data_IF_252652118740
#
_entry.id   IF_252652118740
#
_cell.length_a   1.000
_cell.length_b   1.000
_cell.length_c   1.000
_cell.angle_alpha   90.00
_cell.angle_beta   90.00
_cell.angle_gamma   90.00
#
_symmetry.space_group_name_H-M   'P 1'
#
loop_
_entity.id
_entity.type
_entity.pdbx_description
1 polymer ?
#
# COMPACT_ATOMS: atom_id res chain seq x y z
N UNK A 1 -17.56 -23.88 -4.59
CA UNK A 1 -16.63 -24.23 -5.25
C UNK A 1 -15.86 -23.43 -4.33
N UNK A 2 -14.76 -23.92 -3.44
CA UNK A 2 -14.15 -22.64 -2.65
C UNK A 2 -13.47 -21.92 -3.73
N UNK A 3 -13.50 -20.60 -3.15
CA UNK A 3 -12.52 -19.57 -3.77
C UNK A 3 -10.95 -20.04 -3.13
N UNK A 4 -10.09 -19.88 -4.14
CA UNK A 4 -8.98 -19.71 -3.50
C UNK A 4 -8.00 -19.42 -2.87
N UNK A 5 -8.15 -18.95 -1.99
CA UNK A 5 -7.69 -17.70 -0.62
C UNK A 5 -5.77 -17.52 -1.02
N UNK A 6 -5.65 -16.16 -0.82
CA UNK A 6 -4.04 -16.27 -0.80
C UNK A 6 -3.84 -16.55 0.07
N UNK A 7 -2.02 -16.53 0.01
CA UNK A 7 -0.76 -17.16 1.54
C UNK A 7 -1.09 -15.79 1.74
N UNK A 8 -0.77 -16.02 2.90
CA UNK A 8 -0.68 -14.75 3.98
C UNK A 8 0.57 -15.06 4.95
N UNK A 9 2.15 -14.23 4.37
CA UNK A 9 3.01 -14.24 5.74
C UNK A 9 3.34 -12.74 5.97
N UNK A 10 3.82 -13.28 7.21
CA UNK A 10 3.73 -12.25 8.16
C UNK A 10 4.94 -12.15 8.89
N UNK A 11 5.70 -10.81 8.95
CA UNK A 11 6.84 -11.05 9.60
C UNK A 11 7.21 -9.63 10.21
N UNK A 12 8.71 -9.15 10.71
CA UNK A 12 8.24 -8.59 11.62
C UNK A 12 8.49 -7.33 10.84
N UNK A 13 8.52 -6.98 9.75
CA UNK A 13 8.92 -5.92 8.88
C UNK A 13 7.51 -5.75 7.49
N UNK A 14 6.98 -6.30 7.66
CA UNK A 14 5.76 -6.28 6.61
C UNK A 14 4.97 -7.54 6.35
N UNK A 15 3.95 -7.26 5.74
CA UNK A 15 2.96 -8.54 5.51
C UNK A 15 2.73 -8.90 4.21
N UNK A 16 2.86 -9.99 3.53
CA UNK A 16 3.11 -10.28 2.20
C UNK A 16 1.77 -11.31 2.29
N UNK A 17 0.74 -10.62 0.89
CA UNK A 17 -0.67 -11.28 0.44
C UNK A 17 -0.27 -11.75 -1.32
N UNK A 18 0.21 -13.20 -0.99
CA UNK A 18 0.31 -13.75 -1.97
C UNK A 18 -0.87 -14.71 -2.96
N UNK A 19 -0.37 -15.16 -4.18
CA UNK A 19 -1.40 -16.03 -5.00
C UNK A 19 -1.51 -15.61 -6.08
N UNK A 20 -1.97 -16.41 -7.15
CA UNK A 20 -2.24 -15.83 -8.63
C UNK A 20 -3.49 -15.21 -8.75
N UNK A 21 -3.77 -14.61 -9.92
CA UNK A 21 -4.94 -13.76 -9.95
C UNK A 21 -6.11 -14.36 -10.17
N UNK A 22 -7.16 -13.88 -9.27
CA UNK A 22 -7.71 -14.68 -8.68
C UNK A 22 -8.48 -14.76 -7.53
N UNK A 23 -7.09 -15.29 -6.98
CA UNK A 23 -7.05 -15.73 -5.06
C UNK A 23 -7.36 -14.68 -4.70
N UNK A 24 -8.13 -13.64 -4.31
CA UNK A 24 -8.76 -13.01 -3.73
C UNK A 24 -8.19 -11.90 -3.00
N UNK A 25 -6.77 -11.91 -3.35
CA UNK A 25 -5.92 -10.77 -2.65
C UNK A 25 -6.38 -9.13 -2.30
N UNK A 26 -6.55 -8.70 -3.75
CA UNK A 26 -7.26 -7.43 -3.14
C UNK A 26 -8.54 -7.26 -2.22
N UNK A 27 -9.67 -8.48 -2.14
CA UNK A 27 -10.66 -9.23 -1.84
C UNK A 27 -10.05 -8.63 -0.18
N UNK A 28 -9.18 -9.38 0.30
CA UNK A 28 -8.09 -9.54 1.31
C UNK A 28 -7.79 -8.50 1.97
N UNK A 29 -7.19 -7.34 1.33
CA UNK A 29 -6.76 -6.26 1.56
C UNK A 29 -7.82 -5.12 1.94
N UNK A 30 -8.86 -5.06 0.94
CA UNK A 30 -10.15 -4.47 1.31
C UNK A 30 -10.77 -4.91 2.69
N UNK A 31 -10.99 -5.94 2.78
CA UNK A 31 -11.20 -6.70 4.18
C UNK A 31 -10.42 -6.15 5.65
N UNK A 32 -9.19 -6.35 5.29
CA UNK A 32 -8.24 -5.62 6.20
C UNK A 32 -8.57 -3.93 6.28
N UNK A 33 -8.50 -3.14 5.36
CA UNK A 33 -8.84 -1.99 5.49
C UNK A 33 -9.96 -1.44 6.08
N UNK A 34 -11.00 -2.34 5.99
CA UNK A 34 -12.30 -2.11 6.17
C UNK A 34 -12.21 -2.58 8.19
N UNK A 35 -11.22 -3.13 8.13
CA UNK A 35 -11.22 -3.93 10.10
C UNK A 35 -10.57 -2.47 10.84
N UNK A 36 -9.39 -2.20 10.05
CA UNK A 36 -8.71 -0.81 10.79
C UNK A 36 -9.25 0.37 10.53
N UNK A 37 -9.90 0.52 9.84
CA UNK A 37 -10.93 1.75 9.76
C UNK A 37 -12.29 1.66 10.71
N UNK A 38 -12.49 0.42 11.07
CA UNK A 38 -13.91 0.34 12.10
C UNK A 38 -12.86 0.47 13.72
N UNK A 39 -11.91 -0.40 13.64
CA UNK A 39 -11.65 -0.63 14.99
C UNK A 39 -10.78 0.40 15.64
N UNK A 40 -10.11 1.28 14.90
CA UNK A 40 -9.11 1.98 14.82
C UNK A 40 -8.70 3.60 14.38
N UNK A 41 -8.38 4.36 15.07
CA UNK A 41 -8.11 5.72 14.34
C UNK A 41 -6.73 6.10 13.34
N UNK A 42 -6.15 4.77 13.45
CA UNK A 42 -4.83 4.60 12.55
C UNK A 42 -4.93 4.52 10.78
N UNK A 43 -3.75 5.69 10.33
CA UNK A 43 -4.01 6.38 8.70
C UNK A 43 -3.22 5.45 8.03
N UNK A 44 -4.03 4.98 6.86
CA UNK A 44 -3.94 3.98 6.14
C UNK A 44 -3.70 4.85 4.45
N UNK A 45 -2.56 4.72 4.04
CA UNK A 45 -2.62 5.04 2.69
C UNK A 45 -2.50 3.63 2.12
N UNK A 46 -2.64 3.78 0.48
CA UNK A 46 -3.19 2.48 -0.89
C UNK A 46 -2.60 3.20 -1.83
N UNK A 47 -1.52 2.19 -2.33
CA UNK A 47 -0.87 2.80 -3.29
C UNK A 47 -1.44 1.75 -4.69
N UNK A 48 -2.11 2.07 -5.09
CA UNK A 48 -3.01 1.20 -6.06
C UNK A 48 -2.16 1.54 -7.45
N UNK A 49 -2.33 0.77 -7.82
CA UNK A 49 -1.02 -0.03 -9.19
C UNK A 49 -2.60 0.03 -10.30
N UNK A 50 -3.52 -0.80 -10.32
CA UNK A 50 -4.55 -0.96 -10.79
C UNK A 50 -5.82 -0.43 -11.10
N UNK A 51 -6.30 0.08 -9.91
CA UNK A 51 -7.34 1.20 -10.00
C UNK A 51 -8.62 0.41 -9.01
N UNK A 52 -8.40 -0.53 -8.57
CA UNK A 52 -9.23 -1.25 -7.49
C UNK A 52 -9.66 -0.92 -6.70
N UNK A 53 -9.08 -0.10 -6.28
CA UNK A 53 -9.35 0.69 -4.76
C UNK A 53 -10.09 2.00 -4.69
N UNK A 54 -10.63 2.52 -5.53
CA UNK A 54 -11.59 3.66 -5.82
C UNK A 54 -12.52 3.15 -5.32
N UNK A 55 -13.58 2.19 -5.18
CA UNK A 55 -14.66 1.95 -4.86
C UNK A 55 -14.76 2.09 -3.09
N UNK A 56 -13.90 1.89 -2.36
CA UNK A 56 -13.85 2.28 -1.13
C UNK A 56 -14.05 3.97 -0.88
N UNK A 57 -13.40 4.76 -1.46
CA UNK A 57 -13.93 6.77 -1.45
C UNK A 57 -15.04 6.54 -2.36
N UNK A 58 -15.30 6.28 -3.66
CA UNK A 58 -16.72 6.17 -4.00
C UNK A 58 -17.87 5.79 -3.73
N UNK A 59 -17.88 5.05 -3.14
CA UNK A 59 -19.19 4.18 -2.68
C UNK A 59 -18.87 3.53 -1.12
N UNK A 60 -18.58 4.75 0.03
CA UNK A 60 -17.84 4.24 1.21
C UNK A 60 -19.13 3.42 2.08
N UNK A 61 -20.64 3.12 1.54
CA UNK A 61 -21.31 2.53 2.58
C UNK A 61 -21.68 1.11 2.03
N UNK A 62 -20.55 0.72 1.45
CA UNK A 62 -20.52 -0.74 0.79
C UNK A 62 -18.74 -1.11 1.47
N UNK A 63 -18.34 -0.33 1.46
CA UNK A 63 -16.60 -1.21 1.82
C UNK A 63 -16.64 -0.38 3.83
N UNK A 64 -17.33 0.57 4.04
CA UNK A 64 -16.31 1.12 4.99
C UNK A 64 -17.85 1.70 5.86
N UNK A 65 -18.49 1.32 6.96
CA UNK A 65 -19.64 1.75 7.33
C UNK A 65 -19.16 3.04 8.38
N UNK A 66 -19.85 3.84 8.62
CA UNK A 66 -20.24 4.92 8.87
C UNK A 66 -18.81 6.30 8.36
N UNK A 67 -18.98 7.53 8.55
CA UNK A 67 -18.12 8.71 8.56
C UNK A 67 -16.78 8.71 8.69
N UNK A 68 -15.97 8.35 7.84
CA UNK A 68 -14.67 8.34 7.62
C UNK A 68 -14.06 9.28 5.98
N UNK A 69 -13.14 10.11 6.68
CA UNK A 69 -12.70 11.12 6.04
C UNK A 69 -11.66 10.22 4.78
N UNK A 70 -12.08 10.38 3.80
CA UNK A 70 -11.44 9.94 2.79
C UNK A 70 -10.79 10.24 1.37
N UNK A 71 -10.11 9.92 0.49
CA UNK A 71 -9.18 10.80 -0.39
C UNK A 71 -9.09 9.40 -1.59
N UNK A 72 -9.25 10.04 -2.70
CA UNK A 72 -8.55 9.36 -4.12
C UNK A 72 -7.75 10.20 -4.66
N UNK A 73 -6.03 10.47 -5.03
CA UNK A 73 -5.17 11.17 -4.90
C UNK A 73 -4.45 10.97 -6.38
N UNK A 74 -5.15 11.69 -7.50
CA UNK A 74 -4.45 10.51 -8.78
C UNK A 74 -3.21 11.49 -9.35
N UNK A 75 -2.20 10.44 -9.96
CA UNK A 75 -1.30 10.68 -10.11
C UNK A 75 -0.56 10.48 -11.43
N UNK A 76 0.01 11.37 -12.47
CA UNK A 76 0.19 10.93 -13.78
C UNK A 76 1.78 11.99 -13.52
N UNK A 77 2.28 11.10 -14.48
CA UNK A 77 3.83 12.01 -15.10
C UNK A 77 4.44 12.93 -15.92
N UNK A 78 4.58 14.02 -15.72
CA UNK A 78 4.61 15.01 -16.41
C UNK A 78 6.11 15.47 -15.83
N UNK A 79 6.97 16.02 -16.83
CA UNK A 79 8.58 16.22 -17.77
C UNK A 79 9.37 15.50 -16.95
N UNK A 80 9.05 13.64 -16.68
CA UNK A 80 9.92 13.15 -15.80
C UNK A 80 9.35 13.34 -14.38
N UNK A 81 8.77 13.83 -14.11
CA UNK A 81 8.20 13.71 -12.69
C UNK A 81 6.93 13.32 -12.29
N UNK A 82 6.55 12.66 -11.01
CA UNK A 82 4.67 12.57 -10.56
C UNK A 82 4.24 13.90 -9.93
N UNK A 83 3.58 13.78 -10.64
CA UNK A 83 2.83 15.27 -10.26
C UNK A 83 0.71 14.59 -10.31
N UNK A 84 0.96 15.31 -9.37
CA UNK A 84 -0.58 15.32 -8.43
C UNK A 84 -1.68 16.26 -9.27
N UNK A 85 -2.69 15.55 -10.06
CA UNK A 85 -3.33 16.18 -10.95
C UNK A 85 -4.71 16.26 -10.70
N UNK A 86 -5.27 15.11 -9.73
CA UNK A 86 -7.25 15.38 -9.33
C UNK A 86 -6.97 14.40 -7.80
N UNK A 87 -8.12 15.31 -7.27
CA UNK A 87 -8.13 14.43 -5.83
C UNK A 87 -10.01 14.38 -5.80
N UNK A 88 -10.20 13.46 -5.20
CA UNK A 88 -11.57 13.21 -4.99
C UNK A 88 -11.76 13.01 -3.31
N UNK A 89 -12.75 13.55 -2.31
CA UNK A 89 -12.71 13.80 -1.18
C UNK A 89 -14.23 13.39 -0.64
N UNK A 90 -14.05 12.68 0.45
CA UNK A 90 -15.73 12.21 1.24
C UNK A 90 -15.57 12.53 2.31
N UNK A 91 -16.28 13.38 2.61
CA UNK A 91 -15.87 13.27 4.29
C UNK A 91 -15.37 13.83 4.93
N UNK A 92 -14.46 14.98 4.51
CA UNK A 92 -13.09 14.99 4.91
C UNK A 92 -13.17 16.76 4.97
N UNK A 93 -13.10 17.63 6.32
CA UNK A 93 -13.07 18.22 7.02
C UNK A 93 -11.69 19.40 6.03
N UNK A 94 -12.58 20.87 6.33
CA UNK A 94 -11.09 21.66 5.93
C UNK A 94 -9.81 21.63 7.12
N UNK A 95 -8.62 21.34 6.80
CA UNK A 95 -7.61 20.95 7.36
C UNK A 95 -7.60 19.67 8.15
N UNK A 96 -8.45 18.87 7.76
CA UNK A 96 -8.45 17.44 8.30
C UNK A 96 -7.55 16.72 7.32
N UNK A 97 -6.85 15.89 7.80
CA UNK A 97 -6.51 14.72 7.49
C UNK A 97 -6.55 13.33 7.44
N UNK A 98 -7.27 13.13 6.05
CA UNK A 98 -8.02 12.04 5.49
C UNK A 98 -7.83 10.02 6.66
N UNK A 99 -8.34 9.99 6.97
CA UNK A 99 -7.91 8.59 7.29
C UNK A 99 -7.68 7.36 6.18
N UNK A 100 -8.46 7.59 5.53
CA UNK A 100 -8.06 6.31 4.30
C UNK A 100 -7.08 7.49 3.32
N UNK A 101 -6.47 7.12 2.32
CA UNK A 101 -6.08 7.61 0.76
C UNK A 101 -5.27 6.49 -0.01
N UNK A 102 -6.44 7.09 -1.01
CA UNK A 102 -6.23 5.84 -1.80
C UNK A 102 -5.45 6.51 -2.63
N UNK A 103 -3.77 6.43 -3.05
CA UNK A 103 -3.18 6.86 -4.53
C UNK A 103 -3.08 6.30 -5.56
N UNK A 104 -3.73 6.89 -6.46
CA UNK A 104 -3.91 6.03 -7.98
C UNK A 104 -2.42 6.49 -8.79
N UNK A 105 -1.17 5.70 -8.63
CA UNK A 105 0.15 5.73 -9.07
C UNK A 105 0.09 4.98 -10.09
N UNK A 106 -0.98 4.32 -10.76
CA UNK A 106 -0.60 3.44 -12.04
C UNK A 106 0.12 4.11 -13.19
N UNK A 107 -0.51 5.63 -13.65
CA UNK A 107 0.11 5.97 -14.56
C UNK A 107 1.56 6.54 -14.44
N UNK A 108 2.24 6.68 -13.36
CA UNK A 108 3.67 6.80 -13.13
C UNK A 108 4.35 5.93 -13.15
N UNK A 109 3.83 4.84 -12.58
CA UNK A 109 4.53 2.88 -12.15
C UNK A 109 4.29 2.43 -13.69
N UNK A 110 3.62 2.60 -14.63
CA UNK A 110 3.25 2.08 -15.93
C UNK A 110 4.82 3.01 -16.76
N UNK A 111 4.87 4.16 -16.38
CA UNK A 111 6.28 4.65 -17.05
C UNK A 111 7.65 4.44 -16.37
N UNK A 112 7.61 4.59 -14.98
CA UNK A 112 9.11 4.36 -14.28
C UNK A 112 8.42 3.71 -13.11
N UNK A 113 9.26 2.65 -13.20
CA UNK A 113 8.58 1.88 -11.40
C UNK A 113 9.86 2.62 -10.60
N UNK A 114 10.94 3.13 -10.62
CA UNK A 114 11.72 4.34 -9.70
C UNK A 114 11.05 5.34 -9.53
N UNK A 115 10.76 6.27 -10.86
CA UNK A 115 9.99 7.50 -10.31
C UNK A 115 8.73 7.03 -9.04
N UNK A 116 7.82 5.84 -9.66
CA UNK A 116 6.93 5.59 -8.96
C UNK A 116 7.35 5.02 -7.12
N UNK A 117 8.24 4.15 -6.81
CA UNK A 117 8.54 4.13 -5.60
C UNK A 117 9.39 5.30 -4.99
N UNK A 118 10.25 6.40 -5.90
CA UNK A 118 10.43 7.66 -5.15
C UNK A 118 9.31 8.30 -4.51
N UNK A 119 8.32 8.17 -5.36
CA UNK A 119 7.25 9.11 -5.00
C UNK A 119 6.46 8.21 -3.92
N UNK A 120 6.20 6.98 -4.03
CA UNK A 120 5.79 6.43 -2.99
C UNK A 120 6.50 6.71 -1.14
N UNK A 121 8.02 6.71 -1.33
CA UNK A 121 8.95 7.03 -0.26
C UNK A 121 8.58 8.31 0.40
N UNK A 122 8.40 9.02 -0.76
CA UNK A 122 8.26 10.60 -0.49
C UNK A 122 6.55 10.92 -0.03
N UNK A 123 5.66 10.33 -0.06
CA UNK A 123 4.73 10.08 0.42
C UNK A 123 4.36 9.79 1.93
N UNK A 124 5.34 8.37 2.11
CA UNK A 124 5.27 8.29 3.37
C UNK A 124 5.96 8.67 4.27
N UNK A 125 7.09 9.22 3.77
CA UNK A 125 8.08 10.11 4.67
C UNK A 125 7.28 11.06 5.13
N UNK A 126 6.47 12.09 3.98
CA UNK A 126 5.47 13.24 4.97
C UNK A 126 4.50 12.70 6.27
N UNK A 127 3.52 11.41 5.23
CA UNK A 127 2.50 11.25 6.64
C UNK A 127 3.03 10.29 7.96
N UNK A 128 4.31 9.83 7.73
CA UNK A 128 5.24 9.71 8.71
C UNK A 128 5.38 10.33 10.12
N UNK A 129 6.03 11.93 9.62
CA UNK A 129 5.68 12.85 10.38
C UNK A 129 4.80 13.15 10.67
N UNK A 130 3.78 13.31 10.47
CA UNK A 130 1.86 13.98 11.15
C UNK A 130 1.55 12.58 11.96
N UNK A 131 1.80 11.42 11.75
CA UNK A 131 0.82 10.38 12.14
C UNK A 131 1.59 9.93 13.83
N UNK A 132 2.29 10.61 13.66
CA UNK A 132 2.90 9.84 14.98
C UNK A 132 2.21 10.24 16.43
N UNK A 133 2.11 9.56 17.23
CA UNK A 133 2.84 7.89 17.59
C UNK A 133 1.85 6.98 17.08
N UNK A 134 0.90 6.93 16.04
CA UNK A 134 0.05 5.69 15.48
C UNK A 134 0.46 5.19 14.46
N UNK A 135 0.32 4.27 14.45
CA UNK A 135 0.62 3.62 12.94
C UNK A 135 0.26 3.68 11.66
N UNK A 136 1.04 3.72 11.01
CA UNK A 136 0.81 4.01 9.73
C UNK A 136 0.61 2.72 8.49
N UNK A 137 -0.77 2.29 8.37
CA UNK A 137 -0.34 1.42 7.20
C UNK A 137 0.11 1.77 6.09
N UNK A 138 0.08 0.73 5.25
CA UNK A 138 0.03 1.01 3.84
C UNK A 138 0.16 0.06 3.11
N UNK A 139 -0.70 -0.59 1.82
CA UNK A 139 -0.57 -0.99 0.75
C UNK A 139 -0.11 -0.56 -0.51
N UNK A 140 0.55 -1.68 -0.62
CA UNK A 140 1.49 -1.39 -2.17
C UNK A 140 1.05 -2.85 -2.78
N UNK A 141 0.38 -2.86 -4.37
CA UNK A 141 0.52 -3.43 -4.92
C UNK A 141 1.88 -3.92 -6.09
N UNK A 142 2.27 -4.74 -5.88
CA UNK A 142 3.48 -5.42 -7.02
C UNK A 142 3.20 -5.63 -8.31
N UNK A 143 2.08 -6.47 -8.44
CA UNK A 143 1.51 -7.29 -9.08
C UNK A 143 2.18 -6.33 -10.85
N UNK A 144 1.81 -5.47 -11.38
CA UNK A 144 2.59 -4.95 -12.54
C UNK A 144 3.95 -5.57 -12.58
N UNK A 145 4.47 -5.72 -11.53
CA UNK A 145 6.10 -5.83 -11.70
C UNK A 145 6.72 -7.05 -11.46
N UNK A 146 5.36 -8.09 -11.92
CA UNK A 146 5.78 -9.83 -11.41
C UNK A 146 7.26 -10.11 -12.52
N UNK A 147 7.50 -9.63 -13.47
CA UNK A 147 8.57 -9.37 -13.96
C UNK A 147 9.63 -8.53 -14.14
N UNK A 148 9.77 -7.61 -13.62
CA UNK A 148 10.28 -7.05 -13.11
C UNK A 148 10.76 -7.30 -11.36
N UNK A 149 11.70 -7.75 -10.72
CA UNK A 149 12.65 -8.20 -9.54
C UNK A 149 12.24 -6.73 -9.05
N UNK A 150 12.11 -6.07 -8.07
CA UNK A 150 12.71 -4.89 -7.31
C UNK A 150 13.85 -4.94 -7.38
N UNK A 151 14.19 -3.82 -8.30
CA UNK A 151 15.80 -3.91 -8.67
C UNK A 151 15.71 -2.45 -7.95
N UNK A 152 16.37 -1.88 -7.88
CA UNK A 152 17.20 -0.84 -8.40
C UNK A 152 17.62 -0.05 -6.85
N UNK A 153 17.92 1.24 -6.96
CA UNK A 153 18.08 2.36 -6.18
C UNK A 153 17.25 2.73 -5.21
N UNK A 154 15.67 3.07 -5.88
CA UNK A 154 14.62 3.60 -5.03
C UNK A 154 13.77 2.92 -4.75
N UNK A 155 13.97 0.84 -4.55
CA UNK A 155 13.43 0.04 -4.06
C UNK A 155 14.21 0.19 -2.74
N UNK A 156 15.73 0.06 -2.49
CA UNK A 156 17.29 0.27 -1.61
C UNK A 156 16.16 1.41 -0.40
N UNK A 157 16.16 2.16 -1.17
CA UNK A 157 15.36 3.75 -0.21
C UNK A 157 14.45 3.38 0.42
N UNK A 158 13.22 2.66 -0.12
CA UNK A 158 11.96 2.06 0.26
C UNK A 158 12.18 1.23 1.30
N UNK A 159 13.04 0.05 1.10
CA UNK A 159 13.56 -0.99 2.30
C UNK A 159 13.85 -0.28 3.46
N UNK A 160 14.47 0.65 3.18
CA UNK A 160 15.70 1.56 4.52
C UNK A 160 14.75 2.04 5.27
N UNK A 161 13.75 2.73 4.41
CA UNK A 161 12.85 3.38 5.35
C UNK A 161 11.65 2.28 6.30
N UNK A 162 11.42 1.31 5.73
CA UNK A 162 10.72 0.45 6.26
C UNK A 162 11.39 -0.18 7.48
N UNK A 163 12.45 -0.32 7.44
CA UNK A 163 13.15 -1.01 8.38
C UNK A 163 13.16 0.00 9.45
N UNK A 164 13.96 1.18 9.13
CA UNK A 164 14.22 2.23 9.99
C UNK A 164 12.98 2.30 10.85
N UNK A 165 12.05 2.56 10.11
CA UNK A 165 10.21 2.63 10.55
C UNK A 165 9.51 1.67 11.15
N UNK A 166 10.21 0.65 11.03
CA UNK A 166 9.28 -0.54 11.28
C UNK A 166 8.71 -0.49 12.65
N UNK A 167 8.49 0.21 13.58
CA UNK A 167 7.82 0.43 14.88
C UNK A 167 6.40 1.14 14.52
N UNK A 168 6.24 2.04 13.31
CA UNK A 168 5.32 3.14 13.44
C UNK A 168 4.79 3.06 12.02
N UNK A 169 5.52 1.79 11.13
CA UNK A 169 4.54 1.49 9.34
C UNK A 169 4.31 0.07 9.39
N UNK A 170 3.47 -0.25 9.21
CA UNK A 170 2.72 -1.24 8.79
C UNK A 170 2.61 -1.74 7.61
N UNK A 171 4.09 -2.34 6.67
CA UNK A 171 3.62 -2.35 5.32
C UNK A 171 3.02 -4.06 4.67
N UNK A 172 1.88 -3.74 3.82
CA UNK A 172 1.29 -4.49 3.61
C UNK A 172 1.57 -4.77 1.99
N UNK A 173 1.86 -5.70 1.45
CA UNK A 173 2.46 -5.89 0.16
C UNK A 173 1.63 -7.03 -1.00
N UNK A 174 1.22 -6.72 -1.58
CA UNK A 174 0.69 -7.46 -2.67
C UNK A 174 1.22 -8.33 -3.87
N UNK A 175 1.39 -9.27 -4.40
CA UNK A 175 2.11 -10.01 -5.60
C UNK A 175 1.51 -11.31 -6.00
N UNK A 176 1.53 -11.77 -7.36
CA UNK A 176 1.07 -13.01 -7.74
C UNK A 176 2.29 -13.75 -7.77
N UNK A 177 3.10 -13.41 -7.59
CA UNK A 177 4.33 -14.47 -7.96
C UNK A 177 5.76 -14.20 -7.16
N UNK A 178 5.87 -13.32 -5.85
CA UNK A 178 6.64 -13.14 -5.29
C UNK A 178 7.61 -14.19 -4.47
N UNK A 179 8.95 -14.06 -5.07
CA UNK A 179 9.52 -14.80 -4.14
C UNK A 179 10.14 -14.18 -3.10
N UNK A 180 9.03 -14.77 -2.24
CA UNK A 180 9.06 -14.72 -0.42
C UNK A 180 10.84 -14.65 -0.22
N UNK A 181 11.69 -15.32 -0.88
CA UNK A 181 13.23 -15.80 -0.15
C UNK A 181 13.52 -14.31 -0.85
N UNK A 182 13.22 -13.47 -1.73
CA UNK A 182 13.83 -12.22 -2.55
C UNK A 182 13.70 -11.20 -1.56
N UNK A 183 12.56 -10.62 -0.91
CA UNK A 183 11.89 -9.98 0.18
C UNK A 183 13.29 -10.28 1.10
N UNK A 184 12.73 -11.29 1.73
CA UNK A 184 13.55 -11.51 2.82
C UNK A 184 14.65 -11.48 3.37
N UNK A 185 15.65 -11.97 2.22
CA UNK A 185 16.64 -11.85 1.97
C UNK A 185 17.62 -10.14 1.76
N UNK A 186 16.54 -9.51 1.18
CA UNK A 186 16.68 -8.03 1.09
C UNK A 186 16.46 -7.20 2.55
N UNK A 187 15.34 -7.48 2.99
CA UNK A 187 14.87 -7.22 4.11
C UNK A 187 16.03 -7.65 5.45
N UNK A 188 16.45 -8.68 5.09
CA UNK A 188 17.41 -9.36 5.89
C UNK A 188 16.35 -10.65 7.42
N UNK A 189 15.56 -10.72 6.77
CA UNK A 189 14.54 -11.08 7.83
C UNK A 189 14.74 -12.95 8.16
N UNK A 190 15.04 -12.91 9.25
CA UNK A 190 15.89 -14.32 9.13
C UNK A 190 14.63 -15.41 8.99
N UNK A 191 15.02 -16.78 8.62
CA UNK A 191 13.99 -17.69 8.48
C UNK A 191 13.55 -17.69 9.54
N UNK A 192 13.93 -17.76 10.87
CA UNK A 192 13.03 -18.18 12.04
C UNK A 192 11.99 -17.44 12.53
N UNK A 193 11.58 -16.40 11.94
CA UNK A 193 10.52 -15.57 11.94
C UNK A 193 9.51 -15.60 10.89
N UNK A 194 9.58 -16.58 9.98
CA UNK A 194 8.39 -16.79 8.81
C UNK A 194 7.54 -17.78 9.83
N UNK A 195 6.63 -17.15 10.62
CA UNK A 195 5.34 -18.51 10.66
C UNK A 195 4.80 -19.07 10.13
N UNK A 196 4.45 -20.09 9.68
CA UNK A 196 3.34 -20.98 9.12
C UNK A 196 2.37 -20.44 9.39
#
# INVERSE_FOLDING_TARGET
MRIPQPDIISTKYYTLVSGESGHGKTTWCKREIAKILRSTKERILVFDATGEYADFVINPDRAVPGCVPMEIRQYKSTGGEATLYHTISVDVKPNEVPQLVVYDVSRVLAISWNMGIETITDILTRYLVVNEPNTLWFFLCLEPYTYAKPEGKSWGVLERFIKKNHKFVAPIFTSQKFDVNTINERLHVKKSSLKK
#
